data_IF_635523931551
#
_entry.id   IF_635523931551
#
_cell.length_a   1.000
_cell.length_b   1.000
_cell.length_c   1.000
_cell.angle_alpha   90.00
_cell.angle_beta   90.00
_cell.angle_gamma   90.00
#
_symmetry.space_group_name_H-M   'P 1'
#
loop_
_entity.id
_entity.type
_entity.pdbx_description
1 polymer ?
#
# COMPACT_ATOMS: atom_id res chain seq x y z
N UNK A 1 12.99 5.23 14.87
CA UNK A 1 11.65 5.73 13.95
C UNK A 1 10.66 4.29 13.40
N UNK A 2 9.57 4.31 13.14
CA UNK A 2 9.00 2.94 12.76
C UNK A 2 8.44 3.57 11.48
N UNK A 3 8.50 2.55 10.75
CA UNK A 3 8.20 2.85 8.94
C UNK A 3 6.57 2.38 9.08
N UNK A 4 5.89 1.74 10.00
CA UNK A 4 4.60 2.26 9.89
C UNK A 4 3.83 3.56 10.04
N UNK A 5 4.69 3.89 10.78
CA UNK A 5 4.31 5.31 11.23
C UNK A 5 3.92 6.02 9.99
N UNK A 6 4.43 5.46 8.64
CA UNK A 6 4.24 6.21 7.38
C UNK A 6 3.25 6.15 7.07
N UNK A 7 2.93 4.54 6.91
CA UNK A 7 1.92 3.45 6.45
C UNK A 7 0.51 3.85 7.16
N UNK A 8 -0.46 4.50 5.83
CA UNK A 8 -1.86 4.96 6.43
C UNK A 8 -1.94 2.88 6.99
N UNK A 9 -3.16 2.98 8.03
CA UNK A 9 -3.43 1.87 8.39
C UNK A 9 -3.94 1.24 7.63
N UNK A 10 -5.42 1.62 6.81
CA UNK A 10 -5.92 0.87 6.41
C UNK A 10 -4.73 0.22 4.63
N UNK A 11 -4.01 0.76 4.68
CA UNK A 11 -3.15 0.17 3.37
C UNK A 11 -2.34 -0.76 4.13
N UNK A 12 -1.99 -0.50 5.34
CA UNK A 12 -1.08 -1.80 6.07
C UNK A 12 -1.96 -2.91 5.72
N UNK A 13 -3.21 -3.18 6.04
CA UNK A 13 -4.28 -3.71 6.65
C UNK A 13 -4.28 -4.79 5.19
N UNK A 14 -4.84 -3.71 4.46
CA UNK A 14 -5.14 -4.63 2.90
C UNK A 14 -4.16 -5.00 2.66
N UNK A 15 -2.81 -4.54 2.71
CA UNK A 15 -1.67 -5.28 2.13
C UNK A 15 -1.76 -6.69 3.12
N UNK A 16 -1.79 -6.63 4.51
CA UNK A 16 -2.00 -8.14 5.12
C UNK A 16 -2.67 -8.66 4.81
N UNK A 17 -3.74 -8.48 4.12
CA UNK A 17 -4.68 -9.28 3.96
C UNK A 17 -4.59 -9.61 2.50
N UNK A 18 -3.90 -9.54 1.80
CA UNK A 18 -3.75 -9.90 0.40
C UNK A 18 -2.15 -9.96 0.04
N UNK A 19 -1.49 -11.03 0.39
CA UNK A 19 -0.12 -12.08 0.13
C UNK A 19 0.45 -11.83 -1.21
N UNK A 20 -0.35 -11.56 -2.53
CA UNK A 20 0.49 -11.55 -3.27
C UNK A 20 0.72 -9.79 -3.69
N UNK A 21 -0.41 -8.83 -3.16
CA UNK A 21 0.13 -7.34 -3.39
C UNK A 21 0.97 -7.24 -2.18
N UNK A 22 1.32 -8.14 -0.95
CA UNK A 22 2.38 -7.71 0.11
C UNK A 22 3.29 -7.68 -0.59
N UNK A 23 3.74 -8.96 -0.86
CA UNK A 23 5.05 -9.37 -1.78
C UNK A 23 5.04 -8.71 -3.01
N UNK A 24 4.10 -8.23 -3.68
CA UNK A 24 4.71 -7.13 -4.95
C UNK A 24 5.06 -5.67 -4.45
N UNK A 25 4.61 -5.37 -3.28
CA UNK A 25 4.95 -3.74 -3.12
C UNK A 25 6.37 -4.32 -2.14
N UNK A 26 6.83 -5.48 -1.52
CA UNK A 26 7.97 -5.52 -1.02
C UNK A 26 9.24 -5.42 -1.88
N UNK A 27 9.18 -5.74 -3.47
CA UNK A 27 9.92 -6.02 -4.08
C UNK A 27 10.01 -4.76 -4.85
N UNK A 28 9.08 -3.64 -4.29
CA UNK A 28 9.63 -1.92 -5.02
C UNK A 28 10.56 -1.28 -4.30
N UNK A 29 11.40 -0.60 -5.22
CA UNK A 29 12.23 0.33 -5.13
C UNK A 29 11.59 1.59 -3.69
N UNK A 30 12.84 2.24 -3.22
CA UNK A 30 11.98 2.75 -2.07
C UNK A 30 11.56 3.60 -2.73
N UNK A 31 11.64 4.51 -4.06
CA UNK A 31 10.72 5.55 -4.68
C UNK A 31 9.53 5.13 -5.02
N UNK A 32 9.49 4.04 -5.51
CA UNK A 32 8.01 2.96 -5.41
C UNK A 32 6.81 3.39 -4.60
N UNK A 33 7.60 2.77 -3.90
CA UNK A 33 7.59 2.61 -2.15
C UNK A 33 6.32 3.75 -1.67
N UNK A 34 7.06 4.73 -2.21
CA UNK A 34 7.11 6.07 -1.23
C UNK A 34 6.17 6.80 -2.12
N UNK A 35 5.82 6.84 -3.60
CA UNK A 35 4.72 6.86 -4.38
C UNK A 35 3.21 6.62 -4.09
N UNK A 36 3.63 5.02 -3.83
CA UNK A 36 2.51 4.18 -3.52
C UNK A 36 1.88 5.02 -2.11
N UNK A 37 3.02 4.82 -0.94
CA UNK A 37 2.16 5.20 0.11
C UNK A 37 1.37 6.66 -0.21
N UNK A 38 1.91 7.83 -0.81
CA UNK A 38 1.83 8.71 -1.00
C UNK A 38 0.08 9.22 -1.45
N UNK A 39 -0.01 8.14 -2.24
CA UNK A 39 -1.45 7.87 -3.22
C UNK A 39 -2.66 7.50 -1.91
N UNK A 40 -1.90 6.12 -1.32
CA UNK A 40 -2.60 5.94 0.26
C UNK A 40 -3.34 6.40 0.81
N UNK A 41 -2.33 7.64 1.06
CA UNK A 41 -2.54 8.77 2.19
C UNK A 41 -3.90 9.26 1.47
N UNK A 42 -3.87 9.73 0.37
CA UNK A 42 -4.71 10.40 -0.24
C UNK A 42 -6.15 9.57 -0.56
N UNK A 43 -6.20 8.01 -0.59
CA UNK A 43 -7.12 7.03 -0.27
C UNK A 43 -8.17 7.80 0.35
N UNK A 44 -9.41 8.38 -0.23
CA UNK A 44 -10.85 8.73 1.14
C UNK A 44 -11.17 7.80 0.95
N UNK A 45 -11.54 6.66 0.62
CA UNK A 45 -12.44 5.55 0.90
C UNK A 45 -11.69 4.03 0.66
N UNK A 46 -12.46 3.33 1.48
CA UNK A 46 -11.57 2.28 1.64
C UNK A 46 -11.87 1.34 0.04
N UNK A 47 -12.41 1.89 -1.01
CA UNK A 47 -13.14 1.45 -2.08
C UNK A 47 -11.61 1.10 -2.91
N UNK A 48 -11.27 3.08 -2.77
CA UNK A 48 -9.70 3.58 -3.54
C UNK A 48 -8.59 3.04 -2.84
N UNK A 49 -8.53 2.35 -1.65
CA UNK A 49 -7.43 1.90 -0.87
C UNK A 49 -6.95 0.56 -1.17
N UNK A 50 -8.23 -0.16 -1.61
CA UNK A 50 -8.95 -1.63 -2.59
C UNK A 50 -7.98 -1.32 -3.60
N UNK A 51 -8.24 -0.65 -4.46
CA UNK A 51 -7.65 -0.60 -5.94
C UNK A 51 -6.86 -0.25 -6.18
N UNK A 52 -5.79 0.37 -5.01
CA UNK A 52 -3.99 0.96 -5.25
C UNK A 52 -3.46 -0.55 -4.53
N UNK A 53 -4.36 -1.31 -3.97
CA UNK A 53 -4.04 -2.69 -3.30
C UNK A 53 -3.83 -3.81 -4.55
N UNK A 54 -4.91 -3.50 -5.18
CA UNK A 54 -5.33 -4.58 -6.45
C UNK A 54 -4.21 -4.46 -7.78
N UNK A 55 -3.82 -3.45 -8.20
CA UNK A 55 -2.81 -2.73 -9.43
C UNK A 55 -1.69 -3.36 -8.59
N UNK A 56 -1.31 -3.65 -7.28
CA UNK A 56 0.01 -4.29 -7.28
C UNK A 56 0.16 -5.38 -8.02
N UNK A 57 -0.99 -6.46 -7.56
CA UNK A 57 -1.02 -8.06 -8.01
C UNK A 57 -1.39 -7.87 -9.36
N UNK A 58 -1.31 -7.20 -10.01
CA UNK A 58 -1.54 -7.12 -11.85
C UNK A 58 -0.46 -7.33 -12.54
#
# INVERSE_FOLDING_TARGET
MNDYNALPIGFGMALAMNPPAFNAYSNLTEEEKDALIERARHASTEEKMHEIVAKLCR
#
